data_IF_380398886364
#
_entry.id   IF_380398886364
#
_cell.length_a   1.000
_cell.length_b   1.000
_cell.length_c   1.000
_cell.angle_alpha   90.00
_cell.angle_beta   90.00
_cell.angle_gamma   90.00
#
_symmetry.space_group_name_H-M   'P 1'
#
loop_
_entity.id
_entity.type
_entity.pdbx_description
1 polymer ?
#
# COMPACT_ATOMS: atom_id res chain seq x y z
N UNK A 1 48.30 -38.80 -11.51
CA UNK A 1 46.72 -39.20 -11.58
C UNK A 1 46.09 -37.91 -11.62
N UNK A 2 45.51 -37.02 -12.44
CA UNK A 2 45.01 -36.08 -12.72
C UNK A 2 43.80 -35.55 -11.48
N UNK A 3 43.32 -34.44 -10.61
CA UNK A 3 42.48 -34.35 -9.91
C UNK A 3 41.20 -33.89 -10.95
N UNK A 4 40.22 -34.89 -9.78
CA UNK A 4 38.69 -34.23 -10.80
C UNK A 4 38.10 -32.56 -10.85
N UNK A 5 38.12 -32.10 -12.16
CA UNK A 5 37.56 -31.12 -12.19
C UNK A 5 36.41 -30.42 -11.07
N UNK A 6 36.35 -29.76 -10.66
CA UNK A 6 35.63 -29.10 -9.97
C UNK A 6 35.07 -28.17 -10.84
N UNK A 7 33.28 -28.88 -10.95
CA UNK A 7 32.28 -28.31 -11.59
C UNK A 7 32.16 -27.03 -10.92
N UNK A 8 32.14 -26.01 -11.37
CA UNK A 8 32.17 -24.75 -11.16
C UNK A 8 30.40 -24.45 -10.94
N UNK A 9 29.69 -23.91 -9.64
CA UNK A 9 28.63 -24.01 -9.22
C UNK A 9 27.61 -23.15 -10.28
N UNK A 10 26.68 -24.24 -10.79
CA UNK A 10 25.21 -23.75 -11.53
C UNK A 10 25.16 -21.91 -11.67
N UNK A 11 25.30 -21.20 -11.99
CA UNK A 11 25.08 -19.82 -12.67
C UNK A 11 23.36 -20.05 -12.20
N UNK A 12 23.09 -19.22 -10.68
CA UNK A 12 21.67 -18.81 -10.33
C UNK A 12 21.39 -18.13 -11.82
N UNK A 13 20.61 -18.29 -12.57
CA UNK A 13 19.67 -17.48 -13.56
C UNK A 13 19.75 -15.99 -13.26
N UNK A 14 19.35 -15.42 -13.39
CA UNK A 14 19.16 -14.04 -12.84
C UNK A 14 17.64 -13.43 -12.82
N UNK A 15 17.02 -14.18 -12.22
CA UNK A 15 15.71 -13.72 -11.65
C UNK A 15 15.80 -12.87 -11.12
N UNK A 16 15.08 -11.72 -11.15
CA UNK A 16 14.94 -9.95 -10.59
C UNK A 16 14.39 -10.85 -9.81
N UNK A 17 14.51 -9.63 -8.50
CA UNK A 17 14.67 -10.07 -7.05
C UNK A 17 13.02 -9.98 -6.61
N UNK A 18 12.20 -9.47 -7.39
CA UNK A 18 10.75 -9.20 -7.44
C UNK A 18 10.04 -10.12 -7.77
N UNK A 19 10.93 -11.15 -8.85
CA UNK A 19 10.01 -12.08 -9.07
C UNK A 19 10.38 -13.41 -8.27
N UNK A 20 11.78 -13.50 -7.03
CA UNK A 20 11.39 -14.21 -6.04
C UNK A 20 10.70 -13.86 -4.82
N UNK A 21 10.36 -12.43 -4.63
CA UNK A 21 9.38 -12.15 -3.99
C UNK A 21 8.14 -12.66 -4.45
N UNK A 22 7.65 -12.06 -5.30
CA UNK A 22 6.23 -12.82 -5.87
C UNK A 22 6.16 -14.00 -5.67
N UNK A 23 7.38 -14.94 -5.86
CA UNK A 23 6.94 -16.41 -5.67
C UNK A 23 6.98 -17.02 -4.56
N UNK A 24 7.52 -15.99 -3.42
CA UNK A 24 7.26 -16.14 -2.12
C UNK A 24 5.91 -16.14 -1.17
N UNK A 25 5.54 -14.85 -1.95
CA UNK A 25 3.78 -14.32 -1.63
C UNK A 25 2.94 -15.40 -2.53
N UNK A 26 3.22 -16.11 -3.52
CA UNK A 26 2.63 -16.68 -4.84
C UNK A 26 1.45 -18.19 -3.90
N UNK A 27 1.86 -18.08 -2.63
CA UNK A 27 1.17 -19.16 -2.01
C UNK A 27 -0.31 -18.86 -1.73
N UNK A 28 -0.29 -17.46 -1.78
CA UNK A 28 -1.00 -16.95 -0.50
C UNK A 28 -1.71 -15.41 -1.42
N UNK A 29 -1.89 -15.49 -2.64
CA UNK A 29 -2.41 -14.94 -3.89
C UNK A 29 -3.65 -14.12 -3.37
N UNK A 30 -4.74 -15.25 -2.86
CA UNK A 30 -6.18 -14.57 -2.24
C UNK A 30 -6.26 -13.93 -1.28
N UNK A 31 -5.35 -13.76 -0.12
CA UNK A 31 -5.02 -12.82 0.85
C UNK A 31 -4.55 -11.49 0.08
N UNK A 32 -3.43 -11.55 -0.67
CA UNK A 32 -2.88 -10.92 -1.37
C UNK A 32 -4.12 -9.69 -2.05
N UNK A 33 -4.89 -10.00 -2.99
CA UNK A 33 -6.31 -9.95 -3.59
C UNK A 33 -7.12 -8.96 -2.62
N UNK A 34 -7.06 -9.57 -1.54
CA UNK A 34 -8.18 -9.31 -0.84
C UNK A 34 -7.82 -7.82 -0.04
N UNK A 35 -6.15 -7.62 0.60
CA UNK A 35 -5.74 -6.84 0.86
C UNK A 35 -5.58 -5.47 0.09
N UNK A 36 -5.48 -5.84 -0.82
CA UNK A 36 -5.57 -4.94 -2.56
C UNK A 36 -6.66 -4.28 -2.57
N UNK A 37 -7.66 -5.12 -2.24
CA UNK A 37 -9.11 -4.66 -2.41
C UNK A 37 -9.88 -3.65 -1.10
N UNK A 38 -9.39 -4.27 -0.08
CA UNK A 38 -9.46 -3.21 1.40
C UNK A 38 -8.89 -2.31 1.29
N UNK A 39 -7.72 -2.24 0.89
CA UNK A 39 -6.69 -0.78 0.69
C UNK A 39 -7.39 0.19 -0.18
N UNK A 40 -7.59 -0.38 -1.11
CA UNK A 40 -8.61 0.81 -2.66
C UNK A 40 -10.03 1.52 -2.13
N UNK A 41 -10.78 0.12 -1.65
CA UNK A 41 -11.83 0.39 -0.58
C UNK A 41 -11.93 1.36 0.23
N UNK A 42 -10.85 1.32 1.32
CA UNK A 42 -10.40 2.00 2.21
C UNK A 42 -10.34 4.07 1.60
N UNK A 43 -9.32 3.64 0.52
CA UNK A 43 -8.74 5.10 -0.24
C UNK A 43 -10.11 5.91 -0.80
N UNK A 44 -11.27 4.85 -1.16
CA UNK A 44 -12.14 5.64 -1.50
C UNK A 44 -12.96 6.34 -0.22
N UNK A 45 -13.31 5.65 0.89
CA UNK A 45 -13.72 6.34 2.10
C UNK A 45 -13.13 7.35 2.24
N UNK A 46 -11.52 7.06 2.34
CA UNK A 46 -11.04 8.27 2.80
C UNK A 46 -10.90 9.29 2.08
N UNK A 47 -11.36 9.65 1.01
CA UNK A 47 -11.50 10.67 -0.06
C UNK A 47 -13.12 11.85 -0.13
N UNK A 48 -13.62 10.55 0.46
CA UNK A 48 -15.32 10.96 0.40
C UNK A 48 -15.62 12.25 1.57
N UNK A 49 -15.42 12.44 2.68
CA UNK A 49 -15.40 13.65 3.57
C UNK A 49 -15.00 14.91 2.74
N UNK A 50 -14.22 15.15 2.12
CA UNK A 50 -13.61 16.52 0.81
C UNK A 50 -15.12 17.10 0.48
N UNK A 51 -15.49 15.81 -0.80
CA UNK A 51 -16.59 15.68 -1.51
C UNK A 51 -17.86 16.62 -0.18
N UNK A 52 -17.96 15.74 1.01
CA UNK A 52 -18.82 15.95 1.79
C UNK A 52 -18.90 17.42 2.43
N UNK A 53 -17.81 18.44 2.47
CA UNK A 53 -17.52 19.66 3.00
C UNK A 53 -17.62 20.45 1.79
N UNK A 54 -17.74 20.44 0.56
CA UNK A 54 -18.08 20.66 -0.68
C UNK A 54 -19.70 20.81 -0.43
N UNK A 55 -20.31 19.78 -0.70
CA UNK A 55 -21.86 19.66 -0.34
C UNK A 55 -22.60 20.24 1.28
N UNK A 56 -21.80 20.22 2.09
CA UNK A 56 -22.10 21.02 3.02
C UNK A 56 -22.33 22.68 3.18
N UNK A 57 -20.83 23.30 2.44
CA UNK A 57 -20.81 24.44 2.04
C UNK A 57 -22.06 24.82 0.98
N UNK A 58 -22.37 23.57 0.03
CA UNK A 58 -23.55 23.85 -0.91
C UNK A 58 -24.64 24.34 -0.17
N UNK A 59 -25.11 23.82 0.93
CA UNK A 59 -26.06 23.30 1.75
C UNK A 59 -26.51 25.03 2.55
N UNK A 60 -25.40 25.35 3.21
CA UNK A 60 -25.41 26.46 3.40
C UNK A 60 -25.45 27.33 3.00
N UNK A 61 -24.83 27.49 2.07
CA UNK A 61 -25.28 28.91 1.03
C UNK A 61 -25.57 28.81 0.25
N UNK A 62 -26.41 27.94 0.04
CA UNK A 62 -27.95 28.00 -1.27
C UNK A 62 -28.84 27.48 -1.06
N UNK A 63 -28.96 27.12 0.55
CA UNK A 63 -30.21 26.61 1.22
C UNK A 63 -31.16 25.74 0.79
N UNK A 64 -32.50 26.53 0.12
CA UNK A 64 -33.18 25.62 -0.82
C UNK A 64 -32.68 25.39 -2.41
N UNK A 65 -31.75 25.95 -3.14
CA UNK A 65 -31.43 25.68 -4.30
C UNK A 65 -29.76 24.61 -4.09
N UNK A 66 -29.91 24.13 -2.74
CA UNK A 66 -28.96 23.38 -3.05
C UNK A 66 -29.05 22.08 -3.60
N UNK A 67 -27.29 21.06 -3.94
CA UNK A 67 -27.58 19.71 -4.81
C UNK A 67 -28.48 19.16 -4.02
N UNK A 68 -28.18 18.93 -2.19
CA UNK A 68 -29.30 17.95 -1.76
C UNK A 68 -30.86 18.16 -1.99
N UNK A 69 -31.23 19.45 -1.76
CA UNK A 69 -32.84 19.86 -2.40
C UNK A 69 -33.15 19.67 -3.49
N UNK A 70 -31.91 19.47 -4.50
CA UNK A 70 -32.57 18.89 -6.21
C UNK A 70 -33.04 17.23 -5.86
N UNK A 71 -32.72 16.95 -4.88
CA UNK A 71 -32.57 15.18 -4.55
C UNK A 71 -34.41 15.54 -4.15
N UNK A 72 -35.04 16.42 -3.59
CA UNK A 72 -36.24 16.59 -2.77
C UNK A 72 -36.35 16.69 -1.27
N UNK A 73 -35.25 16.77 -0.86
CA UNK A 73 -34.73 17.24 0.67
C UNK A 73 -34.91 19.11 0.35
N UNK A 74 -35.51 19.77 1.18
CA UNK A 74 -35.77 21.28 0.84
C UNK A 74 -35.37 21.92 2.38
N UNK A 75 -35.84 21.17 3.16
CA UNK A 75 -35.03 21.53 4.27
C UNK A 75 -33.66 21.87 4.90
N UNK A 76 -32.90 22.37 4.90
CA UNK A 76 -31.46 22.95 5.45
C UNK A 76 -30.91 21.62 6.77
N UNK A 77 -32.21 22.01 7.89
CA UNK A 77 -31.56 21.13 8.46
C UNK A 77 -31.98 19.30 8.72
N UNK A 78 -32.58 19.06 7.62
CA UNK A 78 -32.80 17.57 7.51
C UNK A 78 -31.53 17.41 6.33
N UNK A 79 -30.95 18.28 5.64
CA UNK A 79 -29.97 18.18 4.98
C UNK A 79 -28.71 17.86 5.31
N UNK A 80 -28.83 18.52 6.34
CA UNK A 80 -27.41 18.62 7.43
C UNK A 80 -27.31 17.61 8.33
N UNK A 81 -29.06 16.93 8.37
CA UNK A 81 -28.89 15.50 9.20
C UNK A 81 -28.62 14.65 8.93
N UNK A 82 -28.57 14.68 7.18
CA UNK A 82 -27.95 13.29 6.44
C UNK A 82 -27.09 13.33 5.79
N UNK A 83 -26.14 14.64 6.38
CA UNK A 83 -24.83 14.44 5.82
C UNK A 83 -24.39 14.16 6.90
N UNK A 84 -24.49 14.55 8.57
CA UNK A 84 -24.40 13.97 9.35
C UNK A 84 -23.92 12.24 9.39
N UNK A 85 -25.20 11.69 8.75
CA UNK A 85 -25.43 10.00 8.61
C UNK A 85 -24.64 9.62 7.94
N UNK A 86 -24.46 10.09 6.91
CA UNK A 86 -23.86 10.08 5.74
C UNK A 86 -21.99 9.88 6.13
N UNK A 87 -21.63 10.75 7.01
CA UNK A 87 -20.61 10.83 7.47
C UNK A 87 -19.82 9.92 8.50
N UNK A 88 -21.08 9.84 9.53
CA UNK A 88 -20.57 8.91 10.32
C UNK A 88 -20.17 7.71 9.77
N UNK A 89 -21.22 7.07 8.18
CA UNK A 89 -21.11 5.94 7.35
C UNK A 89 -19.97 5.57 6.59
N UNK A 90 -19.12 6.96 6.48
CA UNK A 90 -18.01 7.15 5.54
C UNK A 90 -17.04 6.54 6.67
N UNK A 91 -16.56 7.07 7.68
CA UNK A 91 -15.78 7.05 8.60
C UNK A 91 -15.80 5.69 9.65
N UNK A 92 -17.01 5.12 9.44
CA UNK A 92 -17.51 3.76 9.86
C UNK A 92 -16.49 2.56 8.68
N UNK A 93 -16.84 2.78 7.56
CA UNK A 93 -16.82 2.20 6.26
C UNK A 93 -15.25 2.14 5.96
N UNK A 94 -14.28 3.52 6.08
CA UNK A 94 -13.09 3.58 6.52
C UNK A 94 -12.03 2.81 7.35
N UNK A 95 -12.62 3.27 8.56
CA UNK A 95 -12.03 2.04 9.77
C UNK A 95 -12.22 0.77 9.46
N UNK A 96 -13.50 0.41 8.60
CA UNK A 96 -13.65 -0.93 8.74
C UNK A 96 -12.11 -1.85 7.89
N UNK A 97 -12.62 -0.97 6.45
CA UNK A 97 -11.74 -1.41 5.62
C UNK A 97 -10.35 -1.15 6.14
N UNK A 98 -9.94 -0.07 6.95
CA UNK A 98 -8.50 0.25 7.13
C UNK A 98 -8.48 -1.10 8.19
N UNK A 99 -9.13 -1.73 9.16
CA UNK A 99 -8.81 -2.64 10.00
C UNK A 99 -8.49 -4.09 9.16
N UNK A 100 -9.36 -3.94 7.96
CA UNK A 100 -8.65 -5.45 7.51
C UNK A 100 -7.60 -5.72 6.46
N UNK A 101 -7.22 -4.74 5.31
CA UNK A 101 -6.33 -4.37 4.91
C UNK A 101 -4.96 -4.69 6.30
N UNK A 102 -4.94 -3.82 6.90
CA UNK A 102 -4.03 -4.27 8.28
C UNK A 102 -3.78 -5.55 8.43
N UNK A 103 -4.63 -6.19 9.10
CA UNK A 103 -4.68 -7.54 9.31
C UNK A 103 -3.78 -8.30 8.39
N UNK A 104 -4.77 -8.24 6.66
CA UNK A 104 -4.30 -9.00 5.78
C UNK A 104 -2.84 -8.93 5.16
N UNK A 105 -2.27 -7.34 5.59
CA UNK A 105 -0.94 -6.63 5.18
C UNK A 105 0.18 -7.43 6.25
N UNK A 106 -0.02 -7.09 7.08
CA UNK A 106 0.08 -7.07 8.58
C UNK A 106 0.88 -8.74 8.52
N UNK A 107 -0.36 -9.74 8.81
CA UNK A 107 0.19 -11.37 8.79
C UNK A 107 0.57 -11.64 7.58
N UNK A 108 0.62 -11.30 6.48
CA UNK A 108 1.38 -11.40 5.35
C UNK A 108 2.64 -11.22 5.55
N UNK A 109 3.06 -9.96 5.75
CA UNK A 109 3.77 -9.66 6.05
C UNK A 109 4.96 -10.87 6.91
N UNK A 110 4.16 -11.08 8.02
CA UNK A 110 4.78 -12.05 9.33
C UNK A 110 5.00 -13.52 8.69
N UNK A 111 4.50 -13.98 8.36
CA UNK A 111 4.02 -15.47 7.51
C UNK A 111 5.66 -15.56 6.42
N UNK A 112 5.70 -14.42 5.35
CA UNK A 112 6.83 -14.23 4.62
C UNK A 112 8.21 -14.35 5.44
N UNK A 113 8.06 -13.46 6.72
CA UNK A 113 9.25 -12.89 7.18
C UNK A 113 9.80 -14.07 8.14
N UNK A 114 9.00 -15.17 8.52
CA UNK A 114 8.69 -16.52 9.13
C UNK A 114 9.27 -17.64 8.35
N UNK A 115 9.15 -17.44 7.12
CA UNK A 115 9.61 -18.86 6.33
C UNK A 115 10.83 -17.76 5.50
N UNK A 116 11.43 -17.11 5.22
CA UNK A 116 12.24 -16.48 5.32
C UNK A 116 13.89 -16.77 5.78
N UNK A 117 13.00 -16.46 7.08
CA UNK A 117 14.14 -17.15 8.21
C UNK A 117 14.36 -18.17 8.99
N UNK A 118 13.13 -19.12 8.70
CA UNK A 118 13.51 -20.49 8.33
C UNK A 118 14.38 -20.93 7.35
N UNK A 119 13.96 -20.62 5.98
CA UNK A 119 14.75 -21.18 4.85
C UNK A 119 16.46 -20.73 4.68
N UNK A 120 16.61 -19.01 5.36
CA UNK A 120 17.74 -18.53 4.99
C UNK A 120 18.87 -18.90 6.33
N UNK A 121 17.98 -19.63 7.61
CA UNK A 121 18.73 -20.13 8.66
C UNK A 121 19.15 -21.13 8.52
N UNK A 122 18.49 -22.29 7.75
CA UNK A 122 18.65 -23.66 7.49
C UNK A 122 19.58 -23.76 5.97
N UNK A 123 19.71 -22.85 4.99
CA UNK A 123 20.89 -22.76 4.30
C UNK A 123 21.67 -22.15 5.08
N UNK A 124 22.35 -21.36 5.72
CA UNK A 124 23.20 -20.42 6.47
C UNK A 124 24.02 -22.27 7.14
N UNK A 125 23.69 -23.20 8.30
CA UNK A 125 23.79 -24.55 8.69
C UNK A 125 24.73 -25.32 7.84
N UNK A 126 23.76 -24.95 6.30
CA UNK A 126 24.79 -25.99 5.39
C UNK A 126 25.56 -25.44 4.48
N UNK A 127 26.16 -24.41 5.00
CA UNK A 127 27.39 -23.41 3.93
C UNK A 127 28.72 -23.99 4.76
N UNK A 128 29.70 -24.26 3.85
CA UNK A 128 31.12 -24.88 3.89
C UNK A 128 31.55 -24.02 4.85
N UNK A 129 33.04 -24.25 5.88
CA UNK A 129 33.60 -23.68 6.39
C UNK A 129 34.51 -22.79 5.37
N UNK A 130 35.10 -22.59 4.57
CA UNK A 130 35.89 -21.66 3.79
C UNK A 130 34.38 -20.82 3.58
N UNK A 131 33.72 -20.43 3.46
CA UNK A 131 32.44 -19.35 3.74
C UNK A 131 32.61 -18.53 4.88
N UNK A 132 32.83 -19.16 6.03
CA UNK A 132 32.72 -18.04 7.13
C UNK A 132 34.26 -17.90 7.46
N UNK A 133 35.20 -18.29 6.55
CA UNK A 133 36.67 -17.91 6.54
C UNK A 133 36.90 -16.56 5.85
N UNK A 134 35.78 -16.70 4.63
CA UNK A 134 35.97 -15.58 4.05
C UNK A 134 34.99 -14.57 3.96
N UNK A 135 33.34 -14.92 5.20
CA UNK A 135 33.03 -13.83 5.49
C UNK A 135 32.55 -13.45 7.12
N UNK A 136 32.03 -12.11 7.32
CA UNK A 136 32.38 -11.97 8.32
C UNK A 136 30.94 -12.69 9.61
N UNK A 137 30.89 -13.18 10.02
CA UNK A 137 29.71 -13.81 11.42
C UNK A 137 28.54 -12.62 11.12
N UNK A 138 29.03 -11.78 11.88
CA UNK A 138 28.32 -10.65 11.82
C UNK A 138 27.45 -10.04 10.27
N UNK A 139 28.00 -10.14 9.38
CA UNK A 139 27.15 -10.01 8.15
C UNK A 139 26.26 -11.11 7.83
N UNK A 140 26.31 -12.37 8.38
CA UNK A 140 24.94 -13.23 8.31
C UNK A 140 24.20 -13.20 9.02
N UNK A 141 24.31 -12.85 10.81
CA UNK A 141 23.38 -12.20 11.51
C UNK A 141 22.42 -10.94 10.67
N UNK A 142 23.34 -9.67 10.31
CA UNK A 142 22.52 -8.87 9.37
C UNK A 142 21.68 -9.35 8.64
N UNK A 143 22.05 -9.98 7.82
CA UNK A 143 21.22 -10.74 6.56
C UNK A 143 19.83 -11.57 7.59
N UNK A 144 20.07 -12.41 8.44
CA UNK A 144 18.88 -12.54 9.34
C UNK A 144 18.00 -12.37 9.88
N UNK A 145 18.49 -11.12 10.26
CA UNK A 145 17.32 -10.06 11.36
C UNK A 145 17.28 -8.55 10.25
N UNK A 146 18.57 -7.49 10.13
CA UNK A 146 18.02 -6.62 9.01
C UNK A 146 17.30 -6.70 7.94
N UNK A 147 17.42 -7.11 7.22
CA UNK A 147 17.13 -7.23 5.74
C UNK A 147 16.07 -8.00 5.77
N UNK A 148 15.86 -9.26 6.97
CA UNK A 148 14.48 -9.87 6.26
C UNK A 148 13.69 -9.07 7.26
N UNK A 149 13.62 -8.14 8.09
CA UNK A 149 12.49 -7.00 8.86
C UNK A 149 12.62 -5.92 7.95
N UNK A 150 13.60 -5.30 7.19
CA UNK A 150 12.77 -4.26 6.14
C UNK A 150 12.47 -5.27 5.32
N UNK A 151 12.52 -6.08 4.50
CA UNK A 151 11.11 -6.71 3.90
C UNK A 151 9.59 -7.08 4.28
N UNK A 152 9.94 -7.10 5.55
CA UNK A 152 8.55 -7.35 6.30
C UNK A 152 8.28 -6.12 6.48
N UNK A 153 9.05 -5.61 7.10
CA UNK A 153 8.05 -3.40 7.24
C UNK A 153 7.82 -3.34 5.88
N UNK A 154 8.01 -3.42 4.73
CA UNK A 154 7.99 -3.37 3.16
C UNK A 154 6.73 -4.03 2.85
N UNK A 155 6.67 -5.29 3.54
CA UNK A 155 5.19 -5.60 2.93
C UNK A 155 4.24 -5.56 3.66
N UNK A 156 4.26 -5.36 5.44
CA UNK A 156 3.12 -5.19 6.14
C UNK A 156 2.68 -3.06 6.15
N UNK A 157 3.78 -2.43 5.41
CA UNK A 157 3.44 -0.62 5.45
C UNK A 157 3.54 -0.62 3.69
N UNK A 158 5.06 -0.86 3.09
CA UNK A 158 5.07 0.04 2.19
C UNK A 158 4.26 -0.27 1.23
N UNK A 159 3.96 -1.76 0.78
CA UNK A 159 3.22 -2.26 -0.05
C UNK A 159 1.52 -1.43 0.06
N UNK A 160 1.00 -1.49 1.41
CA UNK A 160 -0.36 -0.46 1.24
C UNK A 160 -0.14 0.69 0.94
N UNK A 161 1.25 1.12 1.11
CA UNK A 161 1.37 3.26 1.17
C UNK A 161 1.41 3.31 -0.57
N UNK A 162 2.21 2.27 -1.04
CA UNK A 162 2.46 2.39 -2.40
C UNK A 162 1.08 2.60 -3.12
N UNK A 163 -0.25 1.63 -2.56
CA UNK A 163 -1.26 1.71 -3.01
C UNK A 163 -2.16 2.98 -2.57
N UNK A 164 -2.12 2.80 -1.70
CA UNK A 164 -2.74 4.17 -1.20
C UNK A 164 -2.67 5.47 -1.39
N UNK A 165 -1.35 5.42 -1.57
CA UNK A 165 -0.57 6.84 -2.95
C UNK A 165 -0.97 6.95 -4.47
N UNK A 166 -0.97 5.95 -4.98
CA UNK A 166 -1.45 5.99 -6.35
C UNK A 166 -2.80 6.35 -6.45
N UNK A 167 -3.37 5.23 -5.60
CA UNK A 167 -4.92 5.28 -5.43
C UNK A 167 -5.46 6.88 -4.92
N UNK A 168 -4.71 7.20 -4.35
CA UNK A 168 -4.86 8.86 -4.06
C UNK A 168 -5.07 9.55 -5.11
N UNK A 169 -3.81 9.58 -5.99
CA UNK A 169 -3.28 10.50 -6.60
C UNK A 169 -4.60 10.35 -8.07
N UNK A 170 -4.88 8.84 -8.30
CA UNK A 170 -6.07 8.50 -8.99
C UNK A 170 -7.57 8.98 -9.21
N UNK A 171 -7.99 8.93 -7.91
CA UNK A 171 -9.09 9.20 -7.18
C UNK A 171 -9.19 11.09 -7.32
N UNK A 172 -8.50 11.64 -6.17
CA UNK A 172 -8.18 13.00 -6.34
C UNK A 172 -7.88 13.54 -7.65
N UNK A 173 -6.79 13.30 -8.11
CA UNK A 173 -7.18 13.84 -9.79
C UNK A 173 -8.40 13.50 -10.59
N UNK A 174 -8.80 12.30 -10.81
CA UNK A 174 -10.29 12.20 -11.08
C UNK A 174 -11.45 13.47 -10.96
N UNK A 175 -10.74 13.45 -9.49
CA UNK A 175 -12.21 14.52 -8.97
C UNK A 175 -12.38 15.79 -9.12
N UNK A 176 -10.67 16.37 -9.08
CA UNK A 176 -10.79 17.80 -9.93
C UNK A 176 -10.80 17.76 -11.13
N UNK A 177 -10.42 16.88 -12.30
CA UNK A 177 -10.31 16.87 -13.66
C UNK A 177 -12.07 17.37 -13.87
N UNK A 178 -13.03 16.43 -12.78
CA UNK A 178 -14.04 16.01 -13.38
C UNK A 178 -15.11 17.79 -12.56
N UNK A 179 -14.73 18.57 -11.77
CA UNK A 179 -15.14 19.60 -11.39
C UNK A 179 -14.67 20.75 -11.92
N UNK A 180 -13.01 20.84 -11.96
CA UNK A 180 -12.58 21.76 -12.50
C UNK A 180 -11.19 21.76 -13.34
N UNK A 181 -11.20 21.22 -14.25
CA UNK A 181 -9.83 21.27 -14.92
C UNK A 181 -8.59 22.02 -14.97
N UNK A 182 -8.98 23.73 -14.75
CA UNK A 182 -7.81 24.48 -14.57
C UNK A 182 -7.48 24.31 -13.19
N UNK A 183 -8.58 24.30 -12.35
CA UNK A 183 -7.74 23.81 -11.05
C UNK A 183 -6.98 22.83 -10.93
N UNK A 184 -7.33 21.31 -11.72
CA UNK A 184 -6.89 20.32 -11.33
C UNK A 184 -5.33 20.93 -11.85
N UNK A 185 -5.54 21.34 -13.20
CA UNK A 185 -4.02 21.71 -14.26
C UNK A 185 -3.03 22.50 -13.05
N UNK A 186 -3.65 23.61 -12.69
CA UNK A 186 -2.97 24.36 -11.61
C UNK A 186 -2.33 23.56 -10.13
N UNK A 187 -3.23 22.80 -9.55
CA UNK A 187 -3.12 21.59 -8.16
C UNK A 187 -2.08 20.58 -8.64
N UNK A 188 -1.77 20.24 -9.76
CA UNK A 188 -0.94 19.35 -10.61
C UNK A 188 0.69 19.53 -11.36
N UNK A 189 0.69 21.45 -11.18
CA UNK A 189 1.69 21.33 -11.68
C UNK A 189 2.89 21.78 -10.77
N UNK A 190 2.85 21.82 -9.80
CA UNK A 190 4.38 21.74 -8.74
C UNK A 190 4.57 20.39 -8.45
N UNK A 191 4.05 18.90 -9.02
CA UNK A 191 4.07 17.61 -8.71
C UNK A 191 5.54 17.31 -9.80
N UNK A 192 5.62 17.63 -10.91
CA UNK A 192 6.95 17.50 -11.30
C UNK A 192 8.54 18.00 -10.79
N UNK A 193 8.19 18.99 -10.38
CA UNK A 193 9.30 19.93 -9.70
C UNK A 193 9.95 19.75 -8.24
N UNK A 194 8.43 19.33 -7.48
CA UNK A 194 8.97 18.20 -6.26
C UNK A 194 9.51 17.07 -6.95
N UNK A 195 8.93 16.04 -7.60
CA UNK A 195 9.52 14.69 -7.87
C UNK A 195 11.19 15.50 -8.38
N UNK A 196 11.44 16.15 -9.06
CA UNK A 196 12.76 16.67 -9.75
C UNK A 196 13.54 16.78 -8.68
N UNK A 197 13.77 17.60 -7.46
CA UNK A 197 14.06 17.90 -6.24
C UNK A 197 13.96 16.89 -4.92
N UNK A 198 13.43 15.63 -5.35
CA UNK A 198 13.63 14.56 -4.41
C UNK A 198 14.62 13.73 -4.76
N UNK A 199 15.30 13.45 -5.67
CA UNK A 199 16.39 13.36 -6.09
C UNK A 199 17.52 13.89 -6.26
#
# INVERSE_FOLDING_TARGET
MPAPATSAPPSSGNRHPLRVLLSLVSDEKGRVVRAVASSVINKIFDVMPEILIGIALDVVVRGKDSFVAKVGITDPVHQLALLGIATFLIWFGESLFEYFYQILWRGLAQDVQHRLRILCYDHAQHLPTSFYEENRSGDLVAVLNDDINQLERFLDRGANELIQTFAAVLLVGAVFFIVSPLIAVIAFTPVPAIIAGAF
#
